data_IF_758665449444
#
_entry.id   IF_758665449444
#
_cell.length_a   1.000
_cell.length_b   1.000
_cell.length_c   1.000
_cell.angle_alpha   90.00
_cell.angle_beta   90.00
_cell.angle_gamma   90.00
#
_symmetry.space_group_name_H-M   'P 1'
#
loop_
_entity.id
_entity.type
_entity.pdbx_description
1 polymer ?
#
# COMPACT_ATOMS: atom_id res chain seq x y z
N UNK A 1 11.43 -20.50 6.97
CA UNK A 1 12.85 -19.76 6.67
C UNK A 1 12.07 -18.64 7.02
N UNK A 2 13.08 -18.16 8.26
CA UNK A 2 12.07 -16.63 8.52
C UNK A 2 12.32 -15.11 7.42
N UNK A 3 11.68 -14.76 7.05
CA UNK A 3 11.63 -13.30 6.00
C UNK A 3 11.80 -14.45 4.87
N UNK A 4 11.19 -15.45 4.67
CA UNK A 4 11.27 -15.62 2.90
C UNK A 4 10.10 -15.05 2.21
N UNK A 5 9.20 -14.77 3.18
CA UNK A 5 7.99 -14.23 2.29
C UNK A 5 8.47 -12.76 1.83
N UNK A 6 8.89 -12.35 2.47
CA UNK A 6 9.67 -10.95 2.23
C UNK A 6 10.78 -10.90 0.71
N UNK A 7 11.43 -11.97 1.07
CA UNK A 7 12.10 -12.17 -0.57
C UNK A 7 11.33 -12.60 -1.53
N UNK A 8 10.55 -12.77 -1.27
CA UNK A 8 9.30 -13.74 -2.43
C UNK A 8 8.11 -12.42 -2.79
N UNK A 9 7.90 -12.06 -2.21
CA UNK A 9 7.19 -10.07 -2.38
C UNK A 9 7.84 -9.97 -2.80
N UNK A 10 9.34 -8.96 -2.41
CA UNK A 10 9.95 -8.69 -3.22
C UNK A 10 10.23 -8.64 -4.68
N UNK A 11 11.13 -10.32 -4.85
CA UNK A 11 11.35 -10.88 -5.57
C UNK A 11 10.18 -10.57 -7.05
N UNK A 12 8.70 -11.02 -6.27
CA UNK A 12 7.67 -11.32 -7.64
C UNK A 12 7.37 -9.55 -7.80
N UNK A 13 7.19 -8.64 -6.84
CA UNK A 13 7.43 -7.13 -7.21
C UNK A 13 8.64 -6.80 -8.62
N UNK A 14 9.85 -7.57 -8.38
CA UNK A 14 10.99 -7.28 -9.16
C UNK A 14 10.15 -7.87 -10.92
N UNK A 15 10.12 -9.10 -10.81
CA UNK A 15 9.69 -10.17 -11.86
C UNK A 15 8.41 -9.29 -12.69
N UNK A 16 7.32 -9.08 -11.69
CA UNK A 16 6.39 -7.81 -12.14
C UNK A 16 6.53 -6.75 -12.96
N UNK A 17 6.97 -6.24 -12.49
CA UNK A 17 8.43 -4.92 -12.94
C UNK A 17 8.67 -5.37 -14.72
N UNK A 18 9.26 -6.18 -14.42
CA UNK A 18 10.29 -6.48 -15.97
C UNK A 18 9.47 -7.08 -17.02
N UNK A 19 8.21 -7.46 -16.48
CA UNK A 19 7.39 -8.14 -17.53
C UNK A 19 6.39 -6.98 -18.29
N UNK A 20 6.02 -6.22 -16.95
CA UNK A 20 5.17 -4.88 -17.27
C UNK A 20 6.04 -3.94 -18.23
N UNK A 21 7.34 -4.32 -17.98
CA UNK A 21 7.95 -2.95 -18.74
C UNK A 21 7.86 -3.67 -19.99
N UNK A 22 8.21 -4.94 -20.43
CA UNK A 22 8.34 -5.72 -21.62
C UNK A 22 6.88 -5.48 -22.25
N UNK A 23 6.10 -5.28 -21.82
CA UNK A 23 4.31 -5.50 -21.93
C UNK A 23 4.46 -3.76 -22.50
N UNK A 24 4.86 -3.00 -21.48
CA UNK A 24 4.69 -1.53 -21.91
C UNK A 24 4.91 -0.84 -23.45
N UNK A 25 6.45 -1.50 -23.72
CA UNK A 25 6.69 -1.37 -25.06
C UNK A 25 6.22 -2.41 -26.32
N UNK A 26 4.95 -3.08 -25.70
CA UNK A 26 4.17 -3.13 -26.85
C UNK A 26 3.02 -2.64 -26.60
N UNK A 27 2.44 -1.98 -25.99
CA UNK A 27 0.88 -1.20 -25.89
C UNK A 27 1.32 -0.03 -26.60
N UNK A 28 0.08 0.52 -27.49
CA UNK A 28 0.06 1.82 -27.42
C UNK A 28 -0.32 2.85 -26.20
N UNK A 29 -0.20 4.28 -26.36
CA UNK A 29 0.11 4.75 -25.43
C UNK A 29 -1.89 5.20 -25.07
N UNK A 30 -2.70 4.91 -26.13
CA UNK A 30 -3.97 5.08 -25.50
C UNK A 30 -4.73 3.83 -24.95
N UNK A 31 -4.16 2.75 -24.97
CA UNK A 31 -4.07 1.02 -24.14
C UNK A 31 -3.46 1.27 -22.98
N UNK A 32 -2.31 2.07 -22.94
CA UNK A 32 -1.54 2.10 -21.66
C UNK A 32 -3.00 3.34 -20.51
N UNK A 33 -3.49 3.97 -20.81
CA UNK A 33 -4.01 4.96 -20.39
C UNK A 33 -5.57 4.31 -20.17
N UNK A 34 -5.87 3.46 -20.75
CA UNK A 34 -7.33 2.38 -20.76
C UNK A 34 -6.62 1.69 -19.50
N UNK A 35 -5.31 1.03 -19.74
CA UNK A 35 -5.40 -0.17 -18.86
C UNK A 35 -5.16 0.46 -17.14
N UNK A 36 -4.40 1.73 -17.23
CA UNK A 36 -4.28 2.78 -15.45
C UNK A 36 -5.64 2.82 -15.59
N UNK A 37 -5.99 3.24 -16.16
CA UNK A 37 -8.19 4.06 -15.92
C UNK A 37 -8.32 2.19 -15.28
N UNK A 38 -8.35 1.21 -16.05
CA UNK A 38 -8.93 0.17 -15.71
C UNK A 38 -8.79 -0.41 -14.19
N UNK A 39 -7.31 -0.28 -14.11
CA UNK A 39 -6.51 -1.07 -12.52
C UNK A 39 -6.91 0.40 -11.53
N UNK A 40 -7.44 1.85 -11.63
CA UNK A 40 -7.67 2.60 -10.82
C UNK A 40 -9.08 2.22 -10.20
N UNK A 41 -9.87 1.85 -11.39
CA UNK A 41 -11.31 1.18 -10.70
C UNK A 41 -11.14 0.26 -10.21
N UNK A 42 -10.09 -0.81 -11.18
CA UNK A 42 -10.60 -1.98 -10.12
C UNK A 42 -9.70 -1.67 -8.33
N UNK A 43 -8.56 -1.40 -8.07
CA UNK A 43 -8.35 -1.10 -6.72
C UNK A 43 -9.09 0.26 -5.75
N UNK A 44 -10.47 0.79 -6.37
CA UNK A 44 -11.47 1.77 -5.76
C UNK A 44 -12.18 0.43 -5.40
N UNK A 45 -12.38 -0.37 -5.98
CA UNK A 45 -13.84 -1.29 -6.00
C UNK A 45 -13.29 -2.56 -4.59
N UNK A 46 -11.83 -2.76 -5.18
CA UNK A 46 -11.40 -3.48 -3.56
C UNK A 46 -11.05 -2.76 -2.10
N UNK A 47 -10.57 -1.47 -2.38
CA UNK A 47 -10.51 -0.61 -1.54
C UNK A 47 -11.77 -0.07 -0.77
N UNK A 48 -13.05 0.06 -1.26
CA UNK A 48 -14.81 0.18 -0.77
C UNK A 48 -14.85 -0.79 -0.36
N UNK A 49 -14.81 -2.24 -0.57
CA UNK A 49 -15.03 -3.47 -0.09
C UNK A 49 -13.86 -3.58 1.30
N UNK A 50 -13.24 -3.20 1.29
CA UNK A 50 -12.80 -3.24 2.82
C UNK A 50 -12.59 -2.23 3.41
N UNK A 51 -12.99 -1.16 3.08
CA UNK A 51 -13.27 0.02 4.07
C UNK A 51 -14.88 -0.48 4.40
N UNK A 52 -15.55 -0.96 3.46
CA UNK A 52 -16.97 -1.45 4.11
C UNK A 52 -17.11 -2.67 5.16
N UNK A 53 -16.48 -3.69 4.73
CA UNK A 53 -15.77 -4.56 5.34
C UNK A 53 -15.62 -4.21 7.28
N UNK A 54 -14.78 -3.49 7.15
CA UNK A 54 -14.63 -2.29 8.55
C UNK A 54 -15.49 -1.84 9.07
N UNK A 55 -15.86 -0.80 8.26
CA UNK A 55 -17.07 -0.04 8.90
C UNK A 55 -18.65 -0.53 9.06
N UNK A 56 -19.04 -1.77 8.87
CA UNK A 56 -20.33 -1.96 7.98
C UNK A 56 -20.24 -3.64 9.40
N UNK A 57 -21.04 -3.80 10.40
CA UNK A 57 -21.11 -4.75 11.34
C UNK A 57 -22.99 -5.13 11.12
N UNK A 58 -23.01 -6.44 11.52
CA UNK A 58 -24.23 -7.16 11.90
C UNK A 58 -24.94 -6.79 12.91
N UNK A 59 -25.92 -6.23 12.89
CA UNK A 59 -26.12 -5.74 14.64
C UNK A 59 -27.51 -6.44 14.95
N UNK A 60 -28.35 -7.68 14.82
CA UNK A 60 -29.28 -8.45 15.13
C UNK A 60 -29.89 -8.66 13.57
N UNK A 61 -30.90 -8.03 13.10
CA UNK A 61 -31.37 -8.28 12.03
C UNK A 61 -31.36 -6.26 10.83
N UNK A 62 -30.43 -5.80 11.92
CA UNK A 62 -30.06 -4.19 10.72
C UNK A 62 -29.01 -4.15 10.61
N UNK A 63 -28.48 -3.78 9.47
CA UNK A 63 -26.85 -3.41 9.05
C UNK A 63 -26.62 -2.08 9.35
N UNK A 64 -25.18 -2.08 10.42
CA UNK A 64 -25.02 -0.87 11.23
C UNK A 64 -23.60 -0.51 10.90
N UNK A 65 -23.80 0.82 10.58
CA UNK A 65 -21.84 1.70 10.15
C UNK A 65 -21.53 2.11 11.41
N UNK A 66 -20.03 1.21 11.86
CA UNK A 66 -19.68 2.06 13.29
C UNK A 66 -18.19 2.43 12.70
N UNK A 67 -17.72 3.21 13.46
CA UNK A 67 -16.17 3.42 13.40
C UNK A 67 -15.72 4.50 12.36
N UNK A 68 -16.83 5.41 12.05
CA UNK A 68 -16.34 6.81 11.62
C UNK A 68 -16.09 7.97 12.16
N UNK A 69 -16.29 7.76 13.50
CA UNK A 69 -15.19 8.80 14.00
C UNK A 69 -13.76 8.65 14.22
N UNK A 70 -13.75 7.24 14.00
CA UNK A 70 -12.34 6.89 13.89
C UNK A 70 -11.54 7.34 12.78
N UNK A 71 -12.30 6.56 11.51
CA UNK A 71 -11.93 6.99 10.00
C UNK A 71 -11.66 8.58 9.94
N UNK A 72 -12.65 9.50 10.60
CA UNK A 72 -12.34 10.69 10.65
C UNK A 72 -11.04 11.71 11.16
N UNK A 73 -10.94 11.05 12.66
CA UNK A 73 -10.10 11.22 13.50
C UNK A 73 -8.61 10.64 13.04
N UNK A 74 -8.39 9.56 12.73
CA UNK A 74 -7.18 9.08 11.86
C UNK A 74 -7.08 9.83 10.91
N UNK A 75 -7.49 9.85 10.06
CA UNK A 75 -7.42 10.69 8.26
C UNK A 75 -7.37 12.12 9.18
N UNK A 76 -7.67 12.71 9.33
CA UNK A 76 -7.33 13.97 9.87
C UNK A 76 -6.11 14.08 10.37
N UNK A 77 -6.00 13.82 11.90
CA UNK A 77 -4.56 13.94 12.74
C UNK A 77 -3.24 13.49 11.53
N UNK A 78 -3.71 12.45 11.16
CA UNK A 78 -2.72 11.51 10.20
C UNK A 78 -2.15 12.42 8.71
N UNK A 79 -3.31 13.30 8.46
CA UNK A 79 -3.26 14.18 7.32
C UNK A 79 -2.33 15.25 7.89
N UNK A 80 -2.63 15.91 8.91
CA UNK A 80 -2.03 17.15 9.64
C UNK A 80 -0.74 16.77 10.15
N UNK A 81 -0.54 15.27 10.65
CA UNK A 81 1.26 14.82 11.29
C UNK A 81 2.01 14.40 9.79
N UNK A 82 1.20 13.94 8.85
CA UNK A 82 2.07 13.86 7.45
C UNK A 82 2.34 15.16 6.98
N UNK A 83 1.65 15.83 6.74
CA UNK A 83 1.92 17.53 6.07
C UNK A 83 3.22 18.02 6.80
N UNK A 84 2.93 17.93 8.31
CA UNK A 84 4.53 18.61 8.81
C UNK A 84 5.55 18.11 8.90
N UNK A 85 5.67 16.31 8.37
CA UNK A 85 6.53 15.95 8.31
C UNK A 85 7.29 15.76 7.28
N UNK A 86 6.64 15.96 5.61
CA UNK A 86 6.68 16.42 4.59
C UNK A 86 6.93 14.65 3.81
N UNK A 87 6.18 14.24 4.05
CA UNK A 87 6.52 12.42 4.02
C UNK A 87 6.28 12.31 2.22
N UNK A 88 5.49 12.99 1.77
CA UNK A 88 5.50 12.77 0.25
C UNK A 88 6.67 13.68 -0.72
N UNK A 89 7.03 14.41 0.09
CA UNK A 89 8.07 15.08 -0.20
C UNK A 89 9.65 14.27 -0.31
N UNK A 90 9.74 13.83 0.76
CA UNK A 90 10.50 12.65 1.35
C UNK A 90 10.57 11.45 0.10
N UNK A 91 9.73 11.00 -0.32
CA UNK A 91 9.23 10.27 -1.28
C UNK A 91 9.96 10.25 -2.64
N UNK A 92 9.00 11.87 -3.17
CA UNK A 92 9.39 12.05 -4.77
C UNK A 92 11.12 12.19 -4.25
N UNK A 93 11.77 12.81 -3.08
CA UNK A 93 13.34 13.12 -3.47
C UNK A 93 13.90 11.45 -3.48
N UNK A 94 13.41 10.92 -3.01
CA UNK A 94 14.10 9.26 -2.73
C UNK A 94 13.47 9.16 -4.26
N UNK A 95 12.51 8.74 -5.15
CA UNK A 95 12.17 8.54 -6.23
C UNK A 95 13.16 9.47 -6.95
N UNK A 96 13.50 10.20 -7.09
CA UNK A 96 14.12 11.12 -7.75
C UNK A 96 15.88 10.68 -7.61
N UNK A 97 15.89 10.25 -6.63
CA UNK A 97 17.47 9.95 -6.24
C UNK A 97 17.73 8.63 -6.55
N UNK A 98 16.35 7.87 -6.93
CA UNK A 98 16.72 6.29 -7.89
C UNK A 98 16.63 6.49 -8.82
N UNK A 99 15.87 7.54 -9.25
CA UNK A 99 15.52 7.36 -11.40
C UNK A 99 16.72 8.26 -11.73
N UNK A 100 17.55 8.70 -11.02
CA UNK A 100 19.63 9.30 -11.95
C UNK A 100 20.03 8.54 -11.25
N UNK A 101 20.21 7.61 -9.92
CA UNK A 101 21.31 6.38 -9.51
C UNK A 101 20.87 5.31 -10.98
N UNK A 102 19.78 5.76 -11.21
CA UNK A 102 19.26 4.10 -12.55
C UNK A 102 19.13 4.61 -13.59
N UNK A 103 19.95 5.85 -14.66
CA UNK A 103 19.71 5.82 -15.67
C UNK A 103 18.45 6.28 -15.95
N UNK A 104 17.75 6.77 -15.79
CA UNK A 104 16.15 7.00 -16.24
C UNK A 104 15.95 8.36 -15.87
N UNK A 105 16.97 9.33 -15.80
CA UNK A 105 16.81 10.56 -15.98
C UNK A 105 15.84 11.57 -16.68
N UNK A 106 15.58 10.90 -17.86
CA UNK A 106 14.63 11.69 -18.85
C UNK A 106 13.10 11.47 -18.31
N UNK A 107 12.87 10.25 -17.72
CA UNK A 107 11.26 9.72 -17.49
C UNK A 107 11.09 10.88 -16.56
N UNK A 108 10.32 11.74 -17.17
CA UNK A 108 9.16 12.27 -16.29
C UNK A 108 7.91 11.77 -14.96
N UNK A 109 7.60 10.25 -15.74
CA UNK A 109 6.71 9.46 -15.37
C UNK A 109 7.23 8.87 -13.91
N UNK A 110 8.70 8.59 -13.92
CA UNK A 110 9.66 7.46 -12.98
C UNK A 110 9.09 7.86 -11.41
N UNK A 111 8.79 9.14 -11.11
CA UNK A 111 8.70 9.18 -9.86
C UNK A 111 7.35 9.27 -9.43
N UNK A 112 6.14 9.26 -9.95
CA UNK A 112 4.83 9.32 -9.80
C UNK A 112 4.46 7.56 -9.98
N UNK A 113 5.02 6.88 -11.26
CA UNK A 113 5.11 5.59 -11.03
C UNK A 113 5.51 4.64 -9.60
N UNK A 114 6.82 5.27 -9.16
CA UNK A 114 7.50 4.84 -8.30
C UNK A 114 6.89 5.22 -7.03
N UNK A 115 6.30 6.74 -6.45
CA UNK A 115 5.68 6.42 -5.31
C UNK A 115 3.94 6.01 -5.51
N UNK A 116 3.18 5.93 -6.42
CA UNK A 116 1.91 5.17 -6.84
C UNK A 116 2.07 4.00 -5.99
N UNK A 117 3.25 3.32 -7.07
CA UNK A 117 3.14 1.94 -6.85
C UNK A 117 3.43 1.36 -5.57
N UNK A 118 4.14 1.98 -4.92
CA UNK A 118 5.23 1.99 -3.46
C UNK A 118 3.78 1.98 -2.84
N UNK A 119 2.66 2.53 -2.66
CA UNK A 119 1.76 3.17 -1.63
C UNK A 119 0.50 1.90 -2.10
N UNK A 120 0.48 1.79 -3.14
CA UNK A 120 -0.20 0.41 -3.86
C UNK A 120 -0.12 -0.66 -3.15
N UNK A 121 1.08 -1.19 -2.99
CA UNK A 121 1.57 -2.21 -2.26
C UNK A 121 2.38 -2.41 -1.49
N UNK A 122 2.70 -1.47 -0.40
CA UNK A 122 3.18 -1.43 1.02
C UNK A 122 2.00 -1.32 2.03
N UNK A 123 0.90 -0.28 1.79
CA UNK A 123 0.02 -0.44 2.46
C UNK A 123 -0.93 -1.47 2.62
N UNK A 124 -1.08 -2.37 4.05
CA UNK A 124 -2.23 -3.18 3.83
C UNK A 124 -2.04 -3.95 4.85
N UNK A 125 -2.90 -4.33 5.71
CA UNK A 125 -2.52 -5.65 7.15
C UNK A 125 -2.23 -6.60 7.12
N UNK A 126 -2.07 -7.00 5.70
CA UNK A 126 -1.78 -8.57 5.14
C UNK A 126 -0.10 -8.21 4.92
N UNK A 127 0.92 -6.96 4.78
CA UNK A 127 2.23 -6.89 4.59
C UNK A 127 2.82 -6.86 6.10
N UNK A 128 1.80 -6.31 7.06
CA UNK A 128 1.98 -6.54 8.20
C UNK A 128 1.78 -7.70 9.11
N UNK A 129 0.81 -8.23 9.08
CA UNK A 129 0.46 -9.28 9.40
C UNK A 129 1.09 -10.78 8.72
N UNK A 130 1.33 -10.46 7.64
CA UNK A 130 2.16 -11.99 7.41
C UNK A 130 3.79 -11.48 7.74
N UNK A 131 4.26 -10.57 7.38
CA UNK A 131 5.66 -9.90 8.11
C UNK A 131 5.74 -10.65 9.24
N UNK A 132 4.81 -10.06 10.32
CA UNK A 132 4.95 -10.71 11.89
C UNK A 132 4.94 -12.38 11.96
N UNK A 133 3.96 -12.64 11.20
CA UNK A 133 3.83 -14.29 10.87
C UNK A 133 5.06 -15.08 10.74
N UNK A 134 5.48 -14.51 8.91
CA UNK A 134 6.61 -14.61 8.51
C UNK A 134 8.23 -14.49 9.81
N UNK A 135 8.60 -13.59 10.72
CA UNK A 135 9.00 -13.20 11.40
C UNK A 135 9.26 -14.31 13.09
N UNK A 136 8.19 -15.09 13.21
CA UNK A 136 7.61 -15.37 14.33
C UNK A 136 7.74 -16.81 14.21
N UNK A 137 6.99 -17.09 13.56
CA UNK A 137 6.55 -18.46 12.92
C UNK A 137 7.15 -19.57 11.89
N UNK A 138 7.64 -18.01 11.22
CA UNK A 138 8.28 -18.89 9.84
C UNK A 138 7.25 -19.03 8.63
N UNK A 139 5.89 -18.43 9.03
CA UNK A 139 4.66 -18.80 8.13
C UNK A 139 4.59 -17.84 7.46
N UNK A 140 5.26 -18.10 5.69
CA UNK A 140 5.34 -17.30 4.79
C UNK A 140 3.87 -17.14 3.99
N UNK A 141 3.45 -18.05 4.16
CA UNK A 141 1.47 -18.08 3.33
C UNK A 141 0.64 -16.74 3.35
N UNK A 142 0.58 -16.50 3.98
CA UNK A 142 0.34 -14.57 4.03
C UNK A 142 0.63 -14.00 2.72
N UNK A 143 2.27 -13.88 2.89
CA UNK A 143 3.05 -13.03 1.78
C UNK A 143 3.11 -13.70 0.72
N UNK A 144 3.18 -14.72 0.86
CA UNK A 144 3.42 -15.26 -0.86
C UNK A 144 1.53 -15.60 -1.18
N UNK A 145 0.67 -15.43 -0.71
CA UNK A 145 -0.54 -15.09 -1.36
C UNK A 145 -0.70 -13.28 -2.20
N UNK A 146 0.11 -12.29 -1.23
CA UNK A 146 -0.11 -10.82 -1.14
C UNK A 146 1.33 -10.98 -2.27
N UNK A 147 2.29 -11.72 -2.70
CA UNK A 147 3.32 -11.35 -4.17
C UNK A 147 2.93 -11.38 -4.75
N UNK A 148 1.42 -12.81 -5.14
CA UNK A 148 0.79 -12.89 -6.25
C UNK A 148 -0.26 -11.25 -6.59
N UNK A 149 -0.50 -10.87 -5.85
CA UNK A 149 -1.60 -10.12 -6.23
C UNK A 149 -0.35 -8.77 -6.47
N UNK A 150 0.65 -8.61 -5.85
CA UNK A 150 1.38 -7.39 -5.77
C UNK A 150 2.11 -7.41 -7.02
N UNK A 151 2.51 -8.62 -7.68
CA UNK A 151 3.11 -9.33 -9.23
C UNK A 151 1.98 -8.92 -10.27
N UNK A 152 0.75 -8.96 -9.83
CA UNK A 152 -0.12 -8.78 -10.90
C UNK A 152 -0.13 -6.82 -10.94
N UNK A 153 -0.58 -6.47 -9.76
CA UNK A 153 -0.57 -5.27 -9.78
C UNK A 153 0.69 -4.21 -10.37
N UNK A 154 2.05 -4.47 -10.07
CA UNK A 154 3.14 -3.88 -10.25
C UNK A 154 3.33 -4.27 -11.81
N UNK A 155 3.22 -5.26 -12.35
CA UNK A 155 2.92 -5.74 -13.77
C UNK A 155 2.14 -4.76 -14.29
N UNK A 156 0.71 -4.89 -14.20
CA UNK A 156 -0.01 -4.00 -15.15
C UNK A 156 -0.02 -2.52 -15.10
N UNK A 157 0.47 -1.85 -13.17
CA UNK A 157 0.92 -0.57 -13.23
C UNK A 157 2.17 -0.29 -14.39
N UNK A 158 3.30 -1.23 -14.42
CA UNK A 158 4.52 -0.67 -15.06
C UNK A 158 4.14 -0.87 -16.31
N UNK A 159 2.94 -1.33 -16.58
CA UNK A 159 3.06 -2.19 -18.29
C UNK A 159 2.43 -0.35 -19.00
N UNK A 160 1.78 0.72 -17.83
CA UNK A 160 1.05 1.73 -18.06
C UNK A 160 1.40 2.97 -17.11
N UNK A 161 2.45 2.99 -16.16
CA UNK A 161 2.96 4.11 -15.95
C UNK A 161 4.48 4.14 -16.00
N UNK A 162 5.33 2.94 -16.48
CA UNK A 162 6.16 3.09 -16.87
C UNK A 162 7.22 2.46 -15.52
N UNK A 163 8.45 1.99 -15.64
CA UNK A 163 9.60 1.29 -15.35
C UNK A 163 9.91 1.98 -13.64
N UNK A 164 9.02 2.98 -13.32
CA UNK A 164 9.42 3.35 -11.89
C UNK A 164 8.81 2.39 -10.95
N UNK A 165 7.63 1.57 -10.98
CA UNK A 165 6.56 1.04 -10.48
C UNK A 165 7.80 -0.31 -9.78
N UNK A 166 8.56 -0.97 -10.52
CA UNK A 166 9.28 -1.58 -10.23
C UNK A 166 10.37 -1.68 -9.34
N UNK A 167 10.32 -0.22 -8.72
CA UNK A 167 11.65 0.42 -7.69
C UNK A 167 10.59 0.38 -6.22
N UNK A 168 9.21 -0.17 -6.16
CA UNK A 168 8.36 -0.22 -5.37
C UNK A 168 8.77 -1.40 -4.20
N UNK A 169 9.73 -2.85 -5.25
CA UNK A 169 10.47 -3.37 -4.36
C UNK A 169 10.94 -3.33 -3.18
N UNK A 170 11.77 -1.70 -3.41
CA UNK A 170 12.84 -1.53 -2.33
C UNK A 170 12.07 -0.70 -1.30
N UNK A 171 11.19 -0.04 -1.02
CA UNK A 171 10.54 0.36 0.17
C UNK A 171 9.28 -0.89 0.52
N UNK A 172 8.70 -2.09 -0.25
CA UNK A 172 8.21 -2.79 0.17
C UNK A 172 9.14 -4.42 1.20
N UNK A 173 10.16 -3.97 0.32
CA UNK A 173 11.59 -5.23 1.08
C UNK A 173 12.07 -4.68 2.42
N UNK A 174 12.23 -3.46 2.72
CA UNK A 174 12.60 -2.39 3.66
C UNK A 174 11.42 -2.69 4.49
N UNK A 175 9.86 -2.65 4.29
CA UNK A 175 9.18 -2.39 5.42
C UNK A 175 8.84 -3.59 5.73
N UNK A 176 8.45 -4.67 4.82
CA UNK A 176 8.05 -5.88 5.84
C UNK A 176 9.27 -6.83 6.16
N UNK A 177 10.81 -6.19 5.83
CA UNK A 177 11.66 -7.06 6.39
C UNK A 177 12.04 -6.28 7.50
N UNK A 178 12.00 -5.11 7.79
CA UNK A 178 11.94 -4.24 8.91
C UNK A 178 10.59 -5.08 10.04
N UNK A 179 9.88 -5.48 9.75
CA UNK A 179 8.68 -5.94 10.59
C UNK A 179 9.15 -7.04 10.62
N UNK A 180 9.45 -8.07 9.68
CA UNK A 180 9.84 -9.31 9.69
C UNK A 180 10.97 -9.43 10.70
N UNK A 181 11.94 -8.43 10.82
CA UNK A 181 13.10 -8.83 11.65
C UNK A 181 12.87 -8.10 13.01
N UNK A 182 11.74 -7.24 13.47
CA UNK A 182 11.14 -6.64 14.57
C UNK A 182 9.91 -7.65 15.22
N UNK A 183 10.09 -8.57 14.54
CA UNK A 183 8.19 -8.90 14.60
C UNK A 183 8.20 -9.46 16.39
N UNK A 184 8.84 -9.95 16.99
CA UNK A 184 8.46 -10.88 18.29
C UNK A 184 8.75 -8.68 19.36
N UNK A 185 9.13 -7.61 18.91
CA UNK A 185 8.78 -6.78 19.81
C UNK A 185 7.64 -5.80 18.82
N UNK A 186 7.04 -6.09 17.75
CA UNK A 186 5.74 -5.58 17.01
C UNK A 186 4.57 -6.40 17.58
N UNK A 187 4.85 -7.85 17.17
CA UNK A 187 3.76 -8.40 17.78
C UNK A 187 2.96 -7.79 18.81
N UNK A 188 3.31 -8.08 19.89
CA UNK A 188 2.29 -7.65 21.26
C UNK A 188 1.13 -6.32 21.00
N UNK A 189 2.12 -5.57 19.95
CA UNK A 189 1.14 -4.21 19.84
C UNK A 189 0.21 -4.38 18.21
N UNK A 190 0.26 -5.63 17.63
CA UNK A 190 -0.69 -5.64 16.75
C UNK A 190 -1.48 -6.76 17.13
N UNK A 191 -2.34 -6.53 18.09
CA UNK A 191 -3.76 -7.34 18.28
C UNK A 191 -4.85 -7.00 17.12
N UNK A 192 -6.04 -8.04 17.49
CA UNK A 192 -7.07 -7.79 16.42
C UNK A 192 -7.82 -6.77 16.23
N UNK A 193 -8.06 -6.01 17.03
CA UNK A 193 -8.33 -4.77 17.42
C UNK A 193 -7.66 -3.60 16.36
N UNK A 194 -6.30 -3.76 16.86
CA UNK A 194 -5.59 -3.01 15.99
C UNK A 194 -5.06 -3.21 14.66
N UNK A 195 -4.95 -4.23 13.90
CA UNK A 195 -4.87 -4.98 12.93
C UNK A 195 -6.29 -4.88 12.18
N UNK A 196 -7.71 -4.71 12.55
CA UNK A 196 -8.68 -4.06 12.28
C UNK A 196 -8.92 -2.78 11.61
N UNK A 197 -8.58 -2.19 13.02
CA UNK A 197 -8.75 -0.63 12.26
C UNK A 197 -7.46 -0.35 11.45
N UNK A 198 -6.52 -0.75 11.26
CA UNK A 198 -5.13 -0.53 10.53
C UNK A 198 -5.84 -0.41 9.10
N UNK A 199 -6.43 -2.07 8.78
CA UNK A 199 -6.94 -2.38 7.55
C UNK A 199 -7.90 -1.58 6.76
N UNK A 200 -8.95 -0.89 7.77
CA UNK A 200 -9.92 -0.08 7.63
C UNK A 200 -9.70 1.06 6.69
N UNK A 201 -8.06 1.65 7.88
CA UNK A 201 -7.81 2.72 7.15
C UNK A 201 -6.66 2.52 6.19
N UNK A 202 -6.44 1.39 6.20
CA UNK A 202 -5.34 1.31 5.21
C UNK A 202 -6.14 0.61 3.85
N UNK A 203 -7.47 0.42 3.74
CA UNK A 203 -8.14 0.25 2.82
C UNK A 203 -8.36 1.58 2.12
N UNK A 204 -8.89 2.81 3.03
CA UNK A 204 -9.34 4.24 2.71
C UNK A 204 -8.12 4.57 1.83
N UNK A 205 -6.40 4.94 2.44
CA UNK A 205 -5.80 4.94 1.84
C UNK A 205 -5.47 4.17 0.42
N UNK A 206 -5.65 3.40 0.30
CA UNK A 206 -5.35 2.55 -1.13
C UNK A 206 -6.69 3.15 -1.97
N UNK A 207 -7.77 3.24 -1.52
CA UNK A 207 -9.00 4.33 -2.01
C UNK A 207 -8.47 5.08 -2.87
N UNK A 208 -7.73 6.23 -2.12
CA UNK A 208 -7.06 7.86 -2.77
C UNK A 208 -6.17 7.20 -3.40
N UNK A 209 -5.22 5.98 -3.65
CA UNK A 209 -4.08 5.75 -4.65
C UNK A 209 -5.37 5.50 -5.88
N UNK A 210 -6.28 4.41 -5.73
CA UNK A 210 -7.30 4.48 -7.04
C UNK A 210 -7.99 5.36 -7.53
N UNK A 211 -8.20 6.46 -6.48
CA UNK A 211 -8.77 8.19 -7.11
C UNK A 211 -6.97 8.58 -8.09
N UNK A 212 -6.39 8.80 -7.77
CA UNK A 212 -4.93 9.55 -8.25
C UNK A 212 -4.43 8.50 -9.69
N UNK A 213 -4.74 7.16 -9.60
CA UNK A 213 -4.52 6.25 -10.91
C UNK A 213 -5.98 6.76 -12.03
N UNK A 214 -7.16 6.96 -11.62
CA UNK A 214 -8.02 7.43 -12.56
C UNK A 214 -8.24 8.79 -12.75
N UNK A 215 -7.79 10.04 -11.90
CA UNK A 215 -8.04 11.44 -11.56
C UNK A 215 -6.52 11.78 -12.31
N UNK A 216 -5.62 11.49 -12.32
CA UNK A 216 -4.03 12.01 -11.84
C UNK A 216 -4.07 12.26 -10.38
N UNK A 217 -2.85 12.44 -9.97
CA UNK A 217 -2.94 12.98 -8.49
C UNK A 217 -3.60 14.31 -8.12
N UNK A 218 -4.57 13.76 -7.27
CA UNK A 218 -5.45 14.87 -7.10
C UNK A 218 -5.33 14.56 -5.34
N UNK A 219 -4.90 13.56 -4.76
CA UNK A 219 -4.55 13.64 -3.19
C UNK A 219 -3.10 13.22 -2.58
N UNK A 220 -2.30 13.54 -2.06
CA UNK A 220 -1.22 13.60 -1.02
C UNK A 220 -1.13 12.63 -0.14
N UNK A 221 -1.72 11.14 -0.96
CA UNK A 221 -1.93 9.83 -0.09
C UNK A 221 -0.55 9.44 0.67
N UNK A 222 0.85 9.83 0.58
CA UNK A 222 1.92 9.78 1.27
C UNK A 222 1.98 10.25 2.55
N UNK A 223 1.35 11.81 2.58
CA UNK A 223 1.05 12.00 4.07
C UNK A 223 -0.46 12.29 4.66
N UNK A 224 -1.16 11.10 3.84
CA UNK A 224 -2.14 10.62 4.98
C UNK A 224 -1.29 9.29 5.73
N UNK A 225 -0.56 8.88 5.54
CA UNK A 225 0.19 7.71 5.94
C UNK A 225 0.03 7.69 7.55
N UNK A 226 0.43 8.55 8.29
CA UNK A 226 0.73 8.33 9.52
C UNK A 226 -0.91 8.18 10.39
N UNK A 227 -2.09 8.45 9.41
CA UNK A 227 -3.33 7.76 10.04
C UNK A 227 -3.25 6.40 10.43
N UNK A 228 -2.42 5.30 9.66
CA UNK A 228 -1.83 4.29 10.05
C UNK A 228 -1.84 3.87 11.53
N UNK A 229 -0.79 5.18 11.77
CA UNK A 229 -0.33 4.75 13.34
C UNK A 229 -1.02 5.06 14.01
N UNK A 230 -1.78 6.39 14.14
CA UNK A 230 -3.17 6.93 14.91
C UNK A 230 -4.35 5.57 14.55
N UNK A 231 -4.46 4.69 13.99
CA UNK A 231 -5.32 3.77 13.90
C UNK A 231 -4.87 2.35 15.13
N UNK A 232 -4.12 2.20 14.41
CA UNK A 232 -3.18 1.42 15.59
C UNK A 232 -2.94 1.76 17.01
N UNK A 233 -2.86 2.85 17.24
CA UNK A 233 -2.78 3.62 18.59
C UNK A 233 -4.09 3.52 19.23
N UNK A 234 -5.15 4.08 18.51
CA UNK A 234 -6.86 4.43 18.51
C UNK A 234 -7.13 2.87 19.15
N UNK A 235 -6.99 1.59 18.84
CA UNK A 235 -6.89 0.66 19.49
C UNK A 235 -6.25 0.37 20.68
N UNK A 236 -5.87 1.00 21.45
CA UNK A 236 -5.42 1.04 22.59
C UNK A 236 -6.17 2.17 23.72
N UNK A 237 -6.90 3.00 23.04
CA UNK A 237 -7.89 4.02 23.66
C UNK A 237 -8.96 3.18 24.26
N UNK A 238 -9.36 3.60 25.24
CA UNK A 238 -10.63 3.28 26.02
C UNK A 238 -11.85 3.79 25.38
N UNK A 239 -12.37 4.49 24.24
CA UNK A 239 -13.23 4.74 23.25
C UNK A 239 -13.23 3.80 22.43
N UNK A 240 -15.06 3.66 22.63
CA UNK A 240 -15.51 2.84 21.48
C UNK A 240 -16.22 3.60 20.58
N UNK A 241 -15.80 3.73 19.21
CA UNK A 241 -15.37 4.10 17.59
C UNK A 241 -16.70 3.68 17.13
#
# INVERSE_FOLDING_TARGET
MIGLGTIINSAAIVIGGLIGNVTNRIFRKEQQDALTTACGISVLFIAIAGAMQGMLNIDGESLVSGKSMLVVLCLALGTVAGELIGIEKGFETFGEWLKMKSGNGEDQQFVNAFVTASFTVCIGAMAIVGAIQDGIMGDYSTLAVKSVLDFIIVAVMTSSLGKGCAFSAIPVFLFEGSITLLARFISPVMTELATAYLSLIGSILIFCVGLNLVWGKKVRVANMLPAVVFAVAAAYVPWNF
#
